data_IF_573972709561
#
_entry.id   IF_573972709561
#
_cell.length_a   1.000
_cell.length_b   1.000
_cell.length_c   1.000
_cell.angle_alpha   90.00
_cell.angle_beta   90.00
_cell.angle_gamma   90.00
#
_symmetry.space_group_name_H-M   'P 1'
#
loop_
_entity.id
_entity.type
_entity.pdbx_description
1 polymer ?
#
# COMPACT_ATOMS: atom_id res chain seq x y z
N UNK A 1 -46.79 -18.06 -53.72
CA UNK A 1 -46.41 -16.84 -53.01
C UNK A 1 -45.07 -17.06 -51.83
N UNK A 2 -44.41 -16.56 -51.82
CA UNK A 2 -42.72 -16.48 -51.02
C UNK A 2 -42.82 -16.31 -49.89
N UNK A 3 -42.55 -17.27 -48.52
CA UNK A 3 -42.30 -16.62 -47.37
C UNK A 3 -41.18 -17.71 -46.77
N UNK A 4 -39.98 -16.80 -46.43
CA UNK A 4 -38.39 -16.89 -46.35
C UNK A 4 -38.57 -17.47 -45.03
N UNK A 5 -38.23 -18.91 -44.10
CA UNK A 5 -37.59 -18.99 -42.93
C UNK A 5 -36.14 -18.69 -42.84
N UNK A 6 -35.97 -17.72 -42.02
CA UNK A 6 -35.11 -17.10 -41.69
C UNK A 6 -34.52 -17.60 -40.53
N UNK A 7 -33.55 -18.40 -40.63
CA UNK A 7 -32.91 -19.35 -39.05
C UNK A 7 -32.13 -18.47 -38.99
N UNK A 8 -32.02 -17.62 -37.54
CA UNK A 8 -31.65 -16.67 -36.85
C UNK A 8 -30.92 -17.49 -35.98
N UNK A 9 -29.18 -18.14 -36.39
CA UNK A 9 -28.63 -18.25 -35.23
C UNK A 9 -28.23 -17.36 -33.97
N UNK A 10 -28.37 -17.48 -32.59
CA UNK A 10 -28.56 -16.95 -31.82
C UNK A 10 -26.99 -17.21 -31.58
N UNK A 11 -25.92 -16.59 -31.98
CA UNK A 11 -24.39 -16.82 -31.04
C UNK A 11 -24.69 -16.09 -29.53
N UNK A 12 -24.66 -17.03 -28.57
CA UNK A 12 -24.52 -16.68 -27.28
C UNK A 12 -23.35 -16.97 -26.83
N UNK A 13 -22.18 -15.52 -26.99
CA UNK A 13 -20.64 -14.82 -26.64
C UNK A 13 -20.74 -14.71 -25.51
N UNK A 14 -20.79 -15.59 -24.22
CA UNK A 14 -19.92 -15.62 -23.01
C UNK A 14 -18.79 -15.11 -22.66
N UNK A 15 -19.18 -13.64 -22.39
CA UNK A 15 -17.46 -12.81 -21.93
C UNK A 15 -17.01 -13.25 -20.73
N UNK A 16 -15.79 -13.91 -20.94
CA UNK A 16 -14.98 -14.39 -19.65
C UNK A 16 -14.27 -12.79 -19.14
N UNK A 17 -15.15 -12.11 -18.11
CA UNK A 17 -14.19 -11.38 -17.79
C UNK A 17 -13.00 -11.57 -16.68
N UNK A 18 -12.43 -11.28 -17.79
CA UNK A 18 -10.66 -12.02 -16.97
C UNK A 18 -10.69 -10.93 -15.65
N UNK A 19 -11.07 -11.12 -14.41
CA UNK A 19 -10.81 -10.52 -13.59
C UNK A 19 -9.03 -10.69 -13.44
N UNK A 20 -8.21 -9.39 -14.03
CA UNK A 20 -6.67 -9.56 -13.44
C UNK A 20 -7.22 -8.66 -12.22
N UNK A 21 -6.43 -9.38 -11.40
CA UNK A 21 -6.33 -9.05 -9.79
C UNK A 21 -5.92 -7.77 -9.58
N UNK A 22 -6.03 -6.81 -8.77
CA UNK A 22 -5.42 -5.43 -8.55
C UNK A 22 -4.01 -5.08 -7.98
N UNK A 23 -2.58 -4.84 -8.48
CA UNK A 23 -1.46 -4.14 -8.60
C UNK A 23 -1.47 -3.94 -6.99
N UNK A 24 -0.02 -4.45 -6.26
CA UNK A 24 0.52 -3.65 -4.78
C UNK A 24 0.40 -2.28 -5.01
N UNK A 25 0.70 -1.85 -5.84
CA UNK A 25 1.23 -0.24 -6.63
C UNK A 25 -0.26 0.17 -6.51
N UNK A 26 -1.26 -0.26 -7.29
CA UNK A 26 -2.62 0.01 -6.88
C UNK A 26 -3.45 0.19 -6.07
N UNK A 27 -3.57 -0.75 -5.25
CA UNK A 27 -3.80 -0.92 -4.22
C UNK A 27 -3.10 -0.02 -3.07
N UNK A 28 -2.20 0.10 -3.13
CA UNK A 28 -0.84 0.99 -1.92
C UNK A 28 -1.65 2.64 -2.47
N UNK A 29 -1.89 2.85 -3.67
CA UNK A 29 -2.20 4.20 -4.03
C UNK A 29 -3.88 4.52 -3.81
N UNK A 30 -4.97 3.28 -3.78
CA UNK A 30 -6.16 3.32 -3.42
C UNK A 30 -6.12 3.39 -1.92
N UNK A 31 -5.74 2.85 -1.13
CA UNK A 31 -6.02 2.49 0.31
C UNK A 31 -4.99 3.05 1.26
N UNK A 32 -3.51 3.30 0.81
CA UNK A 32 -2.47 3.86 1.71
C UNK A 32 -2.05 5.38 1.23
N UNK A 33 -2.36 5.78 0.32
CA UNK A 33 -1.72 6.47 -0.11
C UNK A 33 -2.51 7.97 0.31
N UNK A 34 -4.08 7.92 0.58
CA UNK A 34 -4.98 9.13 1.47
C UNK A 34 -4.18 9.61 2.28
N UNK A 35 -3.10 8.84 2.96
CA UNK A 35 -2.51 9.19 4.06
C UNK A 35 -0.86 9.28 3.60
N UNK A 36 -0.32 8.36 3.31
CA UNK A 36 1.03 8.47 2.95
C UNK A 36 1.65 8.42 1.47
N UNK A 37 2.47 9.86 1.36
CA UNK A 37 2.61 9.94 0.21
C UNK A 37 4.28 9.24 -0.29
N UNK A 38 4.36 9.32 -1.58
CA UNK A 38 4.82 8.58 -2.29
C UNK A 38 6.28 9.02 -2.45
N UNK A 39 6.11 10.07 -1.99
CA UNK A 39 7.35 11.31 -2.71
C UNK A 39 7.62 12.26 -1.97
N UNK A 40 8.80 12.37 -1.88
CA UNK A 40 9.62 13.62 -0.56
C UNK A 40 8.79 14.75 -0.65
N UNK A 41 7.77 15.34 0.30
CA UNK A 41 6.96 15.72 0.92
C UNK A 41 7.92 17.74 0.36
N UNK A 42 7.32 18.68 -0.10
CA UNK A 42 7.69 20.16 -0.29
C UNK A 42 7.32 20.35 1.10
N UNK A 43 8.02 21.62 1.65
CA UNK A 43 7.64 22.20 2.74
C UNK A 43 6.60 22.92 2.87
N UNK A 44 5.73 23.16 2.12
CA UNK A 44 3.94 23.26 2.27
C UNK A 44 3.34 21.86 2.71
N UNK A 45 3.78 20.68 1.99
CA UNK A 45 3.37 19.16 2.10
C UNK A 45 3.28 19.04 3.70
N UNK A 46 4.92 19.36 4.04
CA UNK A 46 5.24 18.87 5.31
C UNK A 46 4.30 19.45 6.54
N UNK A 47 3.89 20.40 6.24
CA UNK A 47 2.92 21.15 6.93
C UNK A 47 1.37 20.42 7.43
N UNK A 48 0.89 19.81 6.30
CA UNK A 48 -0.16 19.27 5.65
C UNK A 48 -0.50 17.43 6.22
N UNK A 49 0.63 16.81 6.02
CA UNK A 49 0.52 15.42 5.95
C UNK A 49 -0.19 15.22 7.44
N UNK A 50 -0.80 14.11 7.46
CA UNK A 50 -1.41 13.58 8.20
C UNK A 50 -0.83 12.10 9.10
N UNK A 51 0.25 12.01 8.21
CA UNK A 51 0.74 10.57 8.17
C UNK A 51 2.59 10.79 7.75
N UNK A 52 3.38 10.11 7.66
CA UNK A 52 4.77 9.93 7.50
C UNK A 52 4.95 9.71 5.96
N UNK A 53 5.81 10.10 5.23
CA UNK A 53 5.45 9.46 3.70
C UNK A 53 6.46 7.74 4.51
N UNK A 54 5.81 7.70 3.01
CA UNK A 54 6.22 5.62 3.22
C UNK A 54 7.73 5.49 3.24
N UNK A 55 8.69 6.47 2.06
CA UNK A 55 9.71 6.42 1.96
C UNK A 55 10.74 6.45 3.70
N UNK A 56 9.92 7.38 4.44
CA UNK A 56 10.70 7.30 5.65
C UNK A 56 10.14 5.66 6.45
N UNK A 57 9.01 5.69 6.55
CA UNK A 57 8.08 4.16 7.05
C UNK A 57 9.31 3.29 6.42
N UNK A 58 9.79 2.55 5.07
CA UNK A 58 10.17 1.64 4.80
C UNK A 58 11.76 1.97 5.01
N UNK A 59 12.14 3.18 5.26
CA UNK A 59 13.71 3.01 5.62
C UNK A 59 13.59 2.59 6.88
N UNK A 60 12.88 2.87 8.31
CA UNK A 60 13.24 2.14 9.70
C UNK A 60 12.70 0.84 9.38
N UNK A 61 11.57 0.32 8.53
CA UNK A 61 11.00 -1.18 8.37
C UNK A 61 12.58 -1.54 8.14
N UNK A 62 13.51 -1.44 6.89
CA UNK A 62 14.45 -1.93 6.32
C UNK A 62 15.98 -2.00 7.28
N UNK A 63 15.85 -0.89 8.15
CA UNK A 63 16.97 -0.69 9.19
C UNK A 63 16.73 -1.41 10.45
N UNK A 64 15.16 -2.52 10.73
CA UNK A 64 15.25 -2.88 11.31
C UNK A 64 15.23 -4.34 10.89
N UNK A 65 15.23 -4.91 9.69
CA UNK A 65 14.73 -6.60 9.14
C UNK A 65 15.97 -6.66 7.86
N UNK A 66 16.72 -5.46 7.45
CA UNK A 66 17.62 -5.77 6.30
C UNK A 66 17.32 -6.12 5.21
N UNK A 67 17.68 -6.90 5.01
CA UNK A 67 17.31 -7.83 3.66
C UNK A 67 15.95 -8.84 3.88
N UNK A 68 15.83 -9.02 4.89
CA UNK A 68 14.66 -10.06 5.16
C UNK A 68 13.15 -9.33 4.80
N UNK A 69 13.18 -9.92 3.95
CA UNK A 69 11.61 -9.16 3.08
C UNK A 69 10.49 -9.91 3.47
N UNK A 70 10.79 -11.22 3.58
CA UNK A 70 9.35 -11.48 4.30
C UNK A 70 9.09 -11.43 5.68
N UNK A 71 10.32 -11.28 6.78
CA UNK A 71 9.96 -10.68 7.92
C UNK A 71 9.64 -8.94 8.43
N UNK A 72 10.08 -8.65 7.22
CA UNK A 72 9.64 -7.07 6.52
C UNK A 72 8.22 -7.12 6.45
N UNK A 73 7.84 -7.48 5.85
CA UNK A 73 6.18 -8.17 5.13
C UNK A 73 5.47 -8.68 6.46
N UNK A 74 5.58 -9.74 6.99
CA UNK A 74 5.24 -10.18 8.01
C UNK A 74 4.91 -8.74 9.17
N UNK A 75 6.32 -8.29 9.35
CA UNK A 75 5.36 -6.75 10.61
C UNK A 75 4.57 -6.12 9.43
N UNK A 76 5.10 -5.44 8.56
CA UNK A 76 3.85 -4.87 7.99
C UNK A 76 2.64 -5.01 8.51
N UNK A 77 2.46 -6.54 7.96
CA UNK A 77 0.83 -7.11 7.80
C UNK A 77 0.78 -6.77 9.12
N UNK A 78 1.33 -7.49 10.51
CA UNK A 78 0.40 -7.27 11.65
C UNK A 78 0.34 -5.60 12.05
N UNK A 79 1.89 -4.71 12.02
CA UNK A 79 1.22 -3.34 12.31
C UNK A 79 0.02 -2.48 11.62
N UNK A 80 0.25 -2.95 10.19
CA UNK A 80 -1.50 -1.95 9.74
C UNK A 80 -2.72 -2.44 10.04
N UNK A 81 -2.73 -3.99 10.56
CA UNK A 81 -3.93 -4.65 11.19
C UNK A 81 -4.00 -4.51 12.84
N UNK A 82 -3.02 -4.67 13.21
CA UNK A 82 -3.18 -4.55 15.07
C UNK A 82 -1.76 -3.73 15.53
N UNK A 83 -2.47 -2.35 14.96
CA UNK A 83 -0.93 -1.18 15.09
C UNK A 83 -1.23 -0.36 16.79
N UNK A 84 0.27 -0.36 17.30
CA UNK A 84 0.58 -0.06 19.02
C UNK A 84 2.00 0.16 19.17
N UNK A 85 2.20 1.49 19.82
CA UNK A 85 3.23 1.89 20.33
C UNK A 85 4.37 0.93 20.31
N UNK A 86 4.28 -0.23 21.43
CA UNK A 86 4.98 -0.87 21.41
C UNK A 86 5.90 -1.87 19.86
N UNK A 87 5.05 -1.77 18.68
CA UNK A 87 5.34 -2.15 17.57
C UNK A 87 5.67 -0.91 16.74
N UNK A 88 5.93 0.26 16.98
CA UNK A 88 5.71 1.07 16.23
C UNK A 88 7.49 0.96 15.98
N UNK A 89 7.98 0.84 14.57
CA UNK A 89 9.36 1.18 14.69
C UNK A 89 9.91 2.62 14.32
N UNK A 90 8.51 3.83 13.84
CA UNK A 90 9.03 5.24 13.79
C UNK A 90 9.15 5.41 14.87
N UNK A 91 10.19 6.34 14.85
CA UNK A 91 10.50 7.13 16.19
C UNK A 91 9.56 7.92 16.88
N UNK A 92 9.41 7.99 18.46
CA UNK A 92 8.48 8.24 19.39
C UNK A 92 7.86 9.92 18.77
N UNK A 93 8.90 10.64 18.26
CA UNK A 93 8.39 12.27 17.75
C UNK A 93 7.65 11.45 16.32
N UNK A 94 7.81 10.81 15.57
CA UNK A 94 6.52 10.76 14.48
C UNK A 94 5.03 10.10 15.25
N UNK A 95 5.09 9.59 16.08
CA UNK A 95 3.97 9.12 16.89
C UNK A 95 2.94 10.63 17.73
N UNK A 96 4.31 11.26 18.79
CA UNK A 96 3.66 12.45 18.56
C UNK A 96 3.67 13.63 18.14
N UNK A 97 3.48 13.66 16.27
CA UNK A 97 3.31 14.56 15.85
C UNK A 97 1.84 13.74 14.93
N UNK A 98 1.67 12.62 14.47
CA UNK A 98 1.30 11.97 13.81
C UNK A 98 -0.27 10.70 14.05
N UNK A 99 0.31 10.92 15.36
CA UNK A 99 -0.78 9.62 16.39
C UNK A 99 -0.25 8.81 15.96
N UNK A 100 -0.73 7.41 16.53
CA UNK A 100 -0.77 5.96 16.19
C UNK A 100 -1.37 5.68 14.81
N UNK A 101 -0.93 4.86 13.79
CA UNK A 101 -1.77 4.43 12.61
C UNK A 101 -3.11 3.58 12.95
N UNK A 102 -4.15 4.43 12.82
CA UNK A 102 -5.35 3.86 12.48
C UNK A 102 -5.25 2.01 12.06
N UNK A 103 -5.78 1.33 12.71
CA UNK A 103 -5.91 -0.39 12.26
C UNK A 103 -6.90 -0.34 10.80
N UNK A 104 -6.25 -0.99 10.11
CA UNK A 104 -6.83 -0.93 8.58
C UNK A 104 -7.85 -2.43 8.38
N UNK A 105 -7.91 -3.38 10.07
CA UNK A 105 -9.00 -4.11 9.80
C UNK A 105 -10.05 -3.74 9.21
N UNK A 106 -10.75 -4.48 8.23
CA UNK A 106 -11.93 -4.46 7.32
C UNK A 106 -11.93 -3.40 6.64
N UNK A 107 -10.77 -2.82 6.28
CA UNK A 107 -10.29 -1.90 4.94
C UNK A 107 -9.70 -2.25 3.75
N UNK A 108 -8.75 -3.25 4.14
CA UNK A 108 -7.78 -4.18 3.53
C UNK A 108 -7.73 -5.35 3.79
N UNK A 109 -7.79 -6.74 2.78
CA UNK A 109 -7.82 -7.74 3.28
C UNK A 109 -5.92 -8.30 3.48
N UNK A 110 -6.15 -9.56 3.95
CA UNK A 110 -4.54 -9.98 4.38
C UNK A 110 -4.07 -10.19 3.01
N UNK A 111 -4.72 -10.70 1.45
CA UNK A 111 -4.18 -10.47 0.47
C UNK A 111 -4.04 -9.52 -0.11
N UNK A 112 -4.23 -8.36 -0.02
CA UNK A 112 -4.33 -6.94 -1.28
C UNK A 112 -2.93 -6.45 0.26
N UNK A 113 -2.87 -6.38 1.26
CA UNK A 113 -1.55 -6.38 2.33
C UNK A 113 -0.23 -6.95 1.96
N UNK A 114 -0.85 -8.51 1.54
CA UNK A 114 0.75 -9.59 1.18
C UNK A 114 1.57 -8.31 -0.51
N UNK A 115 0.35 -7.86 -1.03
CA UNK A 115 0.63 -6.96 -2.45
C UNK A 115 1.13 -5.66 -2.04
N UNK A 116 0.30 -5.17 -1.19
CA UNK A 116 0.56 -3.95 -0.87
C UNK A 116 2.56 -3.91 -0.12
N UNK A 117 2.24 -4.82 0.55
CA UNK A 117 3.95 -4.72 1.93
C UNK A 117 4.82 -5.35 0.51
N UNK A 118 4.74 -6.05 -0.10
CA UNK A 118 5.94 -6.28 -1.38
C UNK A 118 6.20 -5.30 -2.16
N UNK A 119 5.02 -4.54 -2.85
CA UNK A 119 5.24 -3.15 -3.53
C UNK A 119 6.45 -2.28 -2.68
N UNK A 120 5.64 -1.82 -1.52
CA UNK A 120 6.56 -1.33 -0.27
C UNK A 120 7.88 -1.60 -0.47
N UNK A 121 8.20 -2.52 -0.10
CA UNK A 121 9.23 -3.37 0.07
C UNK A 121 10.11 -3.36 -1.25
N UNK A 122 9.48 -3.03 -2.35
CA UNK A 122 10.39 -3.93 -3.70
C UNK A 122 10.91 -2.54 -3.75
N UNK A 123 9.76 -1.26 -3.38
CA UNK A 123 10.11 0.45 -4.31
C UNK A 123 10.73 1.32 -3.29
N UNK A 124 10.46 0.71 -1.82
CA UNK A 124 10.75 2.15 -0.85
C UNK A 124 11.98 1.85 -0.21
N UNK A 125 12.55 2.78 0.33
CA UNK A 125 12.80 4.03 -0.03
C UNK A 125 13.44 3.69 -0.88
N UNK A 126 13.40 5.10 -2.16
CA UNK A 126 14.31 5.07 -3.46
C UNK A 126 15.56 5.18 -3.51
N UNK A 127 16.28 4.38 -4.29
CA UNK A 127 17.58 4.37 -4.20
C UNK A 127 18.45 5.82 -4.00
N UNK A 128 19.29 6.07 -3.33
CA UNK A 128 19.53 7.48 -2.75
C UNK A 128 18.98 8.30 -1.69
N UNK A 129 17.85 7.91 -1.59
CA UNK A 129 17.20 8.46 -0.24
C UNK A 129 17.60 8.56 0.74
N UNK A 130 18.33 9.54 1.30
CA UNK A 130 18.57 10.23 2.57
C UNK A 130 17.63 10.61 3.58
N UNK A 131 17.45 9.78 4.38
CA UNK A 131 16.54 9.92 5.82
C UNK A 131 17.48 10.87 6.24
N UNK A 132 16.51 12.31 6.47
CA UNK A 132 16.77 13.33 7.09
C UNK A 132 16.79 13.13 8.75
N UNK A 133 18.69 13.25 9.07
CA UNK A 133 18.54 13.58 10.54
C UNK A 133 17.56 14.70 11.23
N UNK A 134 16.79 14.07 12.24
CA UNK A 134 15.46 14.99 12.55
C UNK A 134 16.42 15.35 13.52
N UNK A 135 17.53 16.60 13.95
CA UNK A 135 17.89 17.31 15.15
C UNK A 135 16.90 17.41 15.69
#
# INVERSE_FOLDING_TARGET
>A
MKKSIKLTLIGSFAALSLFAGESGAELFKEKCAVCHMQTKPTPEQKRNMVAPPIMGVMFHVKEKYGDDKKKAIEFIKDYVMNPSEDKALCLPRSIKRFGLMPSQKGSVTQEELEKIAEYMYDNFPPKGFKHPKMK
#
